data_IF_141275716223
#
_entry.id   IF_141275716223
#
_cell.length_a   1.000
_cell.length_b   1.000
_cell.length_c   1.000
_cell.angle_alpha   90.00
_cell.angle_beta   90.00
_cell.angle_gamma   90.00
#
_symmetry.space_group_name_H-M   'P 1'
#
loop_
_entity.id
_entity.type
_entity.pdbx_description
1 polymer ?
#
# COMPACT_ATOMS: atom_id res chain seq x y z
N UNK A 1 4.71 8.03 -2.25
CA UNK A 1 3.65 8.42 -3.80
C UNK A 1 4.52 9.12 -5.03
N UNK A 2 5.73 9.44 -5.07
CA UNK A 2 6.62 10.36 -5.86
C UNK A 2 7.01 9.98 -7.06
N UNK A 3 6.90 8.16 -7.24
CA UNK A 3 7.26 7.25 -8.38
C UNK A 3 6.25 7.01 -9.11
N UNK A 4 6.68 6.87 -10.87
CA UNK A 4 5.88 6.64 -11.95
C UNK A 4 6.38 5.66 -12.60
N UNK A 5 5.83 4.46 -13.25
CA UNK A 5 6.40 3.85 -14.65
C UNK A 5 5.87 3.92 -15.37
N UNK A 6 6.17 5.13 -16.78
CA UNK A 6 4.94 5.43 -17.86
C UNK A 6 4.73 4.14 -19.16
N UNK A 7 5.41 3.32 -18.82
CA UNK A 7 5.02 2.29 -19.44
C UNK A 7 4.36 0.98 -18.62
N UNK A 8 3.88 0.93 -17.43
CA UNK A 8 3.56 -0.11 -16.47
C UNK A 8 1.67 -0.33 -16.84
N UNK A 9 1.08 0.45 -17.01
CA UNK A 9 -0.52 0.44 -17.56
C UNK A 9 -0.09 -0.52 -19.52
N UNK A 10 0.73 -0.52 -20.17
CA UNK A 10 0.85 -1.88 -21.07
C UNK A 10 1.85 -2.46 -20.58
N UNK A 11 2.34 -3.10 -19.96
CA UNK A 11 3.25 -4.22 -19.45
C UNK A 11 2.55 -4.87 -18.26
N UNK A 12 1.22 -4.77 -17.70
CA UNK A 12 0.57 -5.45 -16.54
C UNK A 12 -0.57 -5.85 -16.95
N UNK A 13 -1.33 -6.69 -16.71
CA UNK A 13 -2.51 -7.66 -16.20
C UNK A 13 -3.33 -6.37 -15.60
N UNK A 14 -4.37 -6.34 -16.41
CA UNK A 14 -5.96 -5.79 -15.05
C UNK A 14 -5.66 -5.52 -14.09
N UNK A 15 -5.51 -6.84 -13.35
CA UNK A 15 -5.57 -7.40 -11.76
C UNK A 15 -4.58 -6.91 -11.20
N UNK A 16 -3.34 -6.96 -11.67
CA UNK A 16 -2.01 -6.27 -11.08
C UNK A 16 -2.34 -4.41 -11.01
N UNK A 17 -2.95 -4.13 -12.28
CA UNK A 17 -3.07 -2.64 -11.97
C UNK A 17 -4.16 -2.26 -11.18
N UNK A 18 -4.92 -2.86 -10.56
CA UNK A 18 -6.39 -2.63 -9.98
C UNK A 18 -5.64 -2.91 -8.27
N UNK A 19 -4.36 -4.24 -8.13
CA UNK A 19 -3.66 -4.12 -7.14
C UNK A 19 -3.00 -2.96 -6.89
N UNK A 20 -1.73 -2.52 -7.65
CA UNK A 20 -1.36 -1.62 -7.60
C UNK A 20 -1.80 -0.30 -7.34
N UNK A 21 -3.15 -0.17 -8.11
CA UNK A 21 -4.37 1.13 -7.34
C UNK A 21 -4.41 1.32 -6.11
N UNK A 22 -4.85 0.23 -5.74
CA UNK A 22 -5.74 0.02 -4.75
C UNK A 22 -4.82 0.07 -3.15
N UNK A 23 -3.31 -0.62 -3.29
CA UNK A 23 -2.15 -0.05 -2.36
C UNK A 23 -1.28 1.24 -2.43
N UNK A 24 -1.44 2.00 -3.86
CA UNK A 24 -1.33 3.49 -3.64
C UNK A 24 -2.27 4.73 -2.83
N UNK A 25 -3.59 3.88 -3.05
CA UNK A 25 -4.83 4.57 -2.30
C UNK A 25 -4.58 4.32 -1.14
N UNK A 26 -4.31 3.18 -0.46
CA UNK A 26 -4.12 3.08 0.95
C UNK A 26 -2.50 3.68 1.48
N UNK A 27 -1.75 3.78 0.52
CA UNK A 27 -0.35 4.11 0.85
C UNK A 27 -1.21 6.26 1.35
N UNK A 28 -1.53 6.55 0.26
CA UNK A 28 -2.26 8.03 0.24
C UNK A 28 -2.63 7.86 1.51
N UNK A 29 -3.89 7.39 1.78
CA UNK A 29 -4.27 7.54 2.98
C UNK A 29 -3.57 6.90 4.22
N UNK A 30 -2.28 6.12 4.28
CA UNK A 30 -1.54 6.17 5.09
C UNK A 30 -0.99 7.00 6.01
N UNK A 31 -0.39 8.43 4.86
CA UNK A 31 0.36 9.48 4.71
C UNK A 31 -0.58 10.40 5.58
N UNK A 32 -1.73 10.67 5.12
CA UNK A 32 -2.85 11.67 5.59
C UNK A 32 -2.86 11.36 7.07
N UNK A 33 -3.16 10.10 7.16
CA UNK A 33 -3.49 9.78 8.50
C UNK A 33 -2.50 9.88 9.36
N UNK A 34 -1.30 9.90 8.86
CA UNK A 34 0.12 10.06 10.29
C UNK A 34 0.32 11.50 10.18
N UNK A 35 -0.10 12.45 9.00
CA UNK A 35 -0.20 14.02 9.52
C UNK A 35 -1.46 14.03 10.53
N UNK A 36 -2.58 13.42 10.50
CA UNK A 36 -3.43 13.82 11.22
C UNK A 36 -3.12 13.50 13.23
N UNK A 37 -2.24 11.91 13.03
CA UNK A 37 -1.92 11.38 14.40
C UNK A 37 -0.84 12.65 14.57
N UNK A 38 0.31 12.78 14.11
CA UNK A 38 1.69 13.71 14.30
C UNK A 38 0.69 15.40 14.89
N UNK A 39 -0.31 15.50 14.45
CA UNK A 39 -1.08 16.95 14.42
C UNK A 39 -1.60 16.64 15.60
N UNK A 40 -2.02 15.47 16.45
CA UNK A 40 -3.15 15.08 17.80
C UNK A 40 -4.51 15.03 17.27
N UNK A 41 -5.21 14.85 16.22
CA UNK A 41 -6.20 14.85 15.71
C UNK A 41 -6.35 13.89 15.12
N UNK A 42 -6.09 12.64 15.03
CA UNK A 42 -6.68 11.00 14.92
C UNK A 42 -7.29 10.16 16.21
N UNK A 43 -8.35 10.11 16.01
CA UNK A 43 -8.72 9.56 17.09
C UNK A 43 -9.59 8.07 16.53
N UNK A 44 -8.76 6.98 16.82
CA UNK A 44 -9.25 5.58 17.11
C UNK A 44 -11.09 4.93 17.13
N UNK A 45 -11.59 4.89 16.13
CA UNK A 45 -12.88 4.09 16.73
C UNK A 45 -13.86 5.70 15.78
N UNK A 46 -13.43 6.41 15.80
CA UNK A 46 -14.47 7.53 14.60
C UNK A 46 -14.42 7.17 13.32
N UNK A 47 -13.36 6.75 12.79
CA UNK A 47 -13.63 6.21 11.29
C UNK A 47 -13.09 4.74 10.84
N UNK A 48 -14.03 3.61 10.97
CA UNK A 48 -13.46 2.57 10.33
C UNK A 48 -12.86 2.61 9.72
N UNK A 49 -12.84 2.81 8.25
CA UNK A 49 -12.10 3.13 7.53
C UNK A 49 -10.22 3.99 7.41
N UNK A 50 -10.30 4.45 8.08
CA UNK A 50 -9.15 5.01 9.05
C UNK A 50 -8.42 4.23 9.93
N UNK A 51 -9.19 3.77 10.98
CA UNK A 51 -8.79 2.79 11.68
C UNK A 51 -8.03 1.07 10.92
N UNK A 52 -9.12 0.66 9.67
CA UNK A 52 -8.69 -0.37 8.96
C UNK A 52 -7.17 0.04 8.32
N UNK A 53 -7.06 1.65 7.87
CA UNK A 53 -5.80 2.16 6.98
C UNK A 53 -4.13 1.92 7.99
N UNK A 54 -4.59 2.38 9.18
CA UNK A 54 -4.04 2.41 10.22
C UNK A 54 -3.26 0.92 11.03
N UNK A 55 -3.77 0.05 11.03
CA UNK A 55 -4.11 -1.34 11.18
C UNK A 55 -3.20 -2.22 9.84
N UNK A 56 -3.05 -2.15 8.72
CA UNK A 56 -2.29 -2.47 7.51
C UNK A 56 -1.15 -1.37 7.45
N UNK A 57 -1.14 -0.44 7.99
CA UNK A 57 0.50 0.20 7.36
C UNK A 57 1.18 -0.84 7.96
N UNK A 58 1.58 -1.34 9.03
CA UNK A 58 3.01 -1.66 9.37
C UNK A 58 3.19 -3.39 8.65
N UNK A 59 2.40 -3.97 7.93
CA UNK A 59 2.46 -5.14 6.95
C UNK A 59 2.63 -4.50 5.92
N UNK A 60 2.09 -3.34 5.28
CA UNK A 60 2.65 -2.83 4.15
C UNK A 60 3.76 -2.23 3.65
N UNK A 61 3.92 -1.32 4.94
CA UNK A 61 5.18 -0.97 4.84
C UNK A 61 6.55 -1.94 5.02
N UNK A 62 6.35 -2.91 6.19
CA UNK A 62 7.66 -4.13 5.90
C UNK A 62 7.33 -4.57 4.28
N UNK A 63 6.47 -4.38 3.65
CA UNK A 63 5.99 -5.35 2.12
C UNK A 63 7.07 -4.74 1.45
N UNK A 64 6.95 -3.45 1.73
CA UNK A 64 7.74 -2.35 0.82
C UNK A 64 9.34 -2.20 0.72
N UNK A 65 9.61 -2.84 2.17
CA UNK A 65 11.37 -2.76 2.68
C UNK A 65 11.54 -4.53 2.09
N UNK A 66 12.42 -4.54 1.64
CA UNK A 66 13.19 -5.59 0.47
C UNK A 66 14.58 -5.33 0.88
N UNK A 67 15.35 -6.48 1.69
CA UNK A 67 17.11 -6.71 1.42
C UNK A 67 17.65 -6.39 0.32
N UNK A 68 18.78 -5.93 -0.01
CA UNK A 68 19.24 -6.55 -1.02
C UNK A 68 19.68 -7.60 -1.38
N UNK A 69 20.07 -8.95 -0.87
CA UNK A 69 20.09 -9.95 -1.24
C UNK A 69 18.77 -10.76 -1.37
N UNK A 70 18.17 -9.95 -1.15
CA UNK A 70 16.50 -10.75 -0.97
C UNK A 70 15.90 -10.26 -2.32
N UNK A 71 15.59 -12.01 -2.71
CA UNK A 71 14.65 -11.78 -4.07
C UNK A 71 13.12 -12.20 -4.01
N UNK A 72 12.78 -11.64 -5.15
CA UNK A 72 11.05 -11.20 -5.19
C UNK A 72 10.24 -11.76 -6.29
N UNK A 73 9.90 -13.19 -6.53
CA UNK A 73 9.84 -14.03 -7.97
C UNK A 73 8.42 -12.74 -7.54
N UNK A 74 8.19 -12.52 -9.23
CA UNK A 74 6.96 -11.97 -10.10
C UNK A 74 5.19 -12.40 -9.16
N UNK A 75 5.73 -13.79 -9.72
CA UNK A 75 4.29 -14.49 -8.60
C UNK A 75 4.22 -14.20 -7.53
N UNK A 76 4.91 -14.44 -6.45
CA UNK A 76 4.94 -13.95 -5.06
C UNK A 76 4.36 -12.71 -4.82
N UNK A 77 4.94 -11.56 -5.58
CA UNK A 77 5.12 -10.15 -5.70
C UNK A 77 3.43 -9.79 -5.80
N UNK A 78 2.70 -10.36 -6.83
CA UNK A 78 1.36 -10.42 -7.36
C UNK A 78 0.56 -11.41 -6.25
N UNK A 79 0.90 -12.00 -6.07
CA UNK A 79 -0.02 -12.80 -4.46
C UNK A 79 -0.04 -11.76 -3.36
N UNK A 80 1.29 -11.29 -2.67
CA UNK A 80 1.23 -10.69 -1.51
C UNK A 80 0.35 -9.62 -2.12
N UNK A 81 0.74 -8.41 -3.62
CA UNK A 81 -0.40 -7.47 -3.90
C UNK A 81 -1.52 -7.39 -3.58
N UNK A 82 -2.22 -8.62 -3.95
CA UNK A 82 -3.45 -9.54 -3.57
C UNK A 82 -3.74 -9.80 -2.22
N UNK A 83 -3.28 -10.07 -1.23
CA UNK A 83 -3.40 -10.23 -0.19
C UNK A 83 -3.69 -9.06 0.38
N UNK A 84 -2.83 -7.43 -0.14
CA UNK A 84 -2.62 -6.58 1.10
C UNK A 84 -3.62 -5.64 0.74
N UNK A 85 -4.55 -6.19 -0.77
CA UNK A 85 -5.77 -5.39 -0.66
C UNK A 85 -7.10 -5.87 -0.32
N UNK A 86 -7.28 -7.03 -0.03
CA UNK A 86 -8.31 -7.77 0.29
C UNK A 86 -8.19 -7.38 1.69
#
# INVERSE_FOLDING_TARGET
LRSVSRVSGQVSSREHQLSASEIRALLAKIEELQMLLDLGEYTKGENAQNDRAIAKRDALLKWLQQDMHENAPIDKTLQVMNALTK
#
